data_IF_293976628644
#
_entry.id   IF_293976628644
#
_cell.length_a   1.000
_cell.length_b   1.000
_cell.length_c   1.000
_cell.angle_alpha   90.00
_cell.angle_beta   90.00
_cell.angle_gamma   90.00
#
_symmetry.space_group_name_H-M   'P 1'
#
loop_
_entity.id
_entity.type
_entity.pdbx_description
1 polymer ?
#
# COMPACT_ATOMS: atom_id res chain seq x y z
N UNK A 1 -15.63 -12.55 9.07
CA UNK A 1 -14.25 -12.06 9.88
C UNK A 1 -13.99 -13.02 10.39
N UNK A 2 -12.50 -13.09 10.58
CA UNK A 2 -12.02 -14.34 11.42
C UNK A 2 -12.08 -14.34 12.77
N UNK A 3 -12.23 -15.98 13.59
CA UNK A 3 -12.30 -16.21 14.82
C UNK A 3 -11.01 -15.62 15.36
N UNK A 4 -10.19 -15.69 14.82
CA UNK A 4 -8.42 -15.30 15.76
C UNK A 4 -8.17 -13.95 15.83
N UNK A 5 -9.12 -13.33 15.10
CA UNK A 5 -8.96 -11.97 15.56
C UNK A 5 -8.92 -11.24 17.12
N UNK A 6 -7.94 -10.29 17.16
CA UNK A 6 -7.85 -9.59 18.79
C UNK A 6 -9.45 -8.42 18.32
N UNK A 7 -9.65 -7.94 19.41
CA UNK A 7 -10.99 -7.05 19.50
C UNK A 7 -10.22 -5.90 18.99
N UNK A 8 -8.86 -5.35 18.94
CA UNK A 8 -7.98 -4.52 18.61
C UNK A 8 -8.57 -4.08 17.29
N UNK A 9 -8.38 -5.50 16.34
CA UNK A 9 -7.78 -5.37 15.17
C UNK A 9 -9.35 -5.35 14.24
N UNK A 10 -10.59 -5.89 15.31
CA UNK A 10 -11.92 -5.44 14.58
C UNK A 10 -12.21 -4.20 14.84
N UNK A 11 -11.90 -3.20 15.70
CA UNK A 11 -12.13 -1.81 16.43
C UNK A 11 -11.66 -0.59 15.03
N UNK A 12 -10.12 -1.27 14.57
CA UNK A 12 -9.30 -0.25 14.26
C UNK A 12 -9.91 0.25 12.97
N UNK A 13 -9.54 1.13 12.42
CA UNK A 13 -9.98 2.02 11.33
C UNK A 13 -8.73 2.29 10.21
N UNK A 14 -8.59 0.89 9.27
CA UNK A 14 -7.48 0.85 8.13
C UNK A 14 -6.99 2.24 7.75
N UNK A 15 -5.74 2.46 7.19
CA UNK A 15 -4.86 3.38 6.98
C UNK A 15 -5.61 3.32 5.26
N UNK A 16 -6.46 4.04 4.73
CA UNK A 16 -6.64 3.94 3.53
C UNK A 16 -5.31 4.61 2.48
N UNK A 17 -5.03 3.64 1.60
CA UNK A 17 -4.04 4.41 0.48
C UNK A 17 -4.42 5.39 -0.43
N UNK A 18 -3.62 5.97 -0.49
CA UNK A 18 -3.69 6.93 -2.35
C UNK A 18 -4.26 6.45 -3.37
N UNK A 19 -4.45 7.11 -4.32
CA UNK A 19 -4.78 6.50 -5.85
C UNK A 19 -4.05 5.95 -6.27
N UNK A 20 -4.07 5.04 -7.02
CA UNK A 20 -2.47 4.49 -7.54
C UNK A 20 -2.78 3.93 -9.11
N UNK A 21 -3.14 4.86 -9.92
CA UNK A 21 -3.96 4.60 -11.32
C UNK A 21 -2.58 3.34 -11.93
N UNK A 22 -3.39 2.75 -13.07
CA UNK A 22 -3.09 1.70 -13.89
C UNK A 22 -3.35 1.47 -15.39
N UNK A 23 -2.35 2.61 -15.49
CA UNK A 23 -2.08 2.99 -17.43
C UNK A 23 -1.14 2.58 -17.67
N UNK A 24 -0.33 2.56 -19.08
CA UNK A 24 0.44 1.99 -19.62
C UNK A 24 1.55 3.68 -19.37
N UNK A 25 3.00 3.54 -19.41
CA UNK A 25 3.67 4.28 -19.49
C UNK A 25 3.63 5.74 -18.51
N UNK A 26 3.22 4.70 -17.15
CA UNK A 26 2.76 5.67 -15.95
C UNK A 26 4.51 6.50 -15.06
N UNK A 27 4.55 7.04 -15.19
CA UNK A 27 5.48 7.69 -14.35
C UNK A 27 5.04 7.73 -12.82
N UNK A 28 5.74 6.78 -11.99
CA UNK A 28 4.98 6.70 -10.96
C UNK A 28 5.90 7.51 -9.84
N UNK A 29 5.19 8.32 -8.85
CA UNK A 29 5.91 9.61 -7.98
C UNK A 29 5.34 9.50 -6.95
N UNK A 30 4.12 8.92 -6.27
CA UNK A 30 3.31 9.37 -5.05
C UNK A 30 3.79 8.00 -4.01
N UNK A 31 5.01 7.20 -4.44
CA UNK A 31 4.78 6.25 -3.04
C UNK A 31 6.91 6.12 -2.28
N UNK A 32 6.73 7.66 -2.99
CA UNK A 32 8.91 7.81 -2.23
C UNK A 32 9.80 6.69 -2.97
N UNK A 33 9.42 5.99 -3.84
CA UNK A 33 10.18 4.98 -4.25
C UNK A 33 11.47 5.12 -5.09
N UNK A 34 12.23 4.91 -4.62
CA UNK A 34 13.68 4.70 -5.62
C UNK A 34 13.75 4.51 -7.13
N UNK A 35 14.16 5.01 -8.13
CA UNK A 35 14.09 5.30 -9.70
C UNK A 35 15.32 4.06 -9.72
N UNK A 36 16.12 3.74 -8.92
CA UNK A 36 17.21 2.93 -9.08
C UNK A 36 16.90 1.46 -8.48
N UNK A 37 17.12 0.07 -9.36
CA UNK A 37 16.98 -0.74 -8.96
C UNK A 37 18.18 -0.76 -7.54
N UNK A 38 17.47 -2.28 -6.72
CA UNK A 38 18.92 -2.52 -5.90
C UNK A 38 20.05 -3.14 -6.23
N UNK A 39 20.73 -3.36 -5.72
CA UNK A 39 22.13 -3.86 -5.77
C UNK A 39 21.92 -5.24 -6.52
N UNK A 40 22.96 -5.42 -7.48
CA UNK A 40 22.95 -6.78 -7.91
C UNK A 40 23.87 -7.96 -6.63
#
# INVERSE_FOLDING_TARGET
MSKFWSQVVRELEPYVPGEQPQIDGLIKLNTNESPYPPSP
#
